data_IF_447002439833
#
_entry.id   IF_447002439833
#
_cell.length_a   1.000
_cell.length_b   1.000
_cell.length_c   1.000
_cell.angle_alpha   90.00
_cell.angle_beta   90.00
_cell.angle_gamma   90.00
#
_symmetry.space_group_name_H-M   'P 1'
#
loop_
_entity.id
_entity.type
_entity.pdbx_description
1 polymer ?
#
# COMPACT_ATOMS: atom_id res chain seq x y z
N UNK A 1 -12.90 -12.64 10.59
CA UNK A 1 -11.88 -12.93 11.27
C UNK A 1 -10.51 -13.22 10.54
N UNK A 2 -10.50 -14.60 10.28
CA UNK A 2 -9.76 -15.58 9.76
C UNK A 2 -9.05 -15.05 8.23
N UNK A 3 -9.81 -14.89 7.69
CA UNK A 3 -9.64 -14.18 5.95
C UNK A 3 -9.18 -13.00 5.92
N UNK A 4 -9.89 -12.04 7.13
CA UNK A 4 -8.69 -10.64 7.15
C UNK A 4 -7.23 -10.55 7.27
N UNK A 5 -7.18 -11.55 8.25
CA UNK A 5 -6.00 -11.71 8.95
C UNK A 5 -4.89 -12.39 8.07
N UNK A 6 -5.67 -13.18 7.29
CA UNK A 6 -4.70 -13.97 6.24
C UNK A 6 -4.15 -12.68 5.19
N UNK A 7 -4.90 -11.91 4.82
CA UNK A 7 -4.93 -11.05 3.39
C UNK A 7 -4.00 -10.29 3.77
N UNK A 8 -4.35 -9.44 5.35
CA UNK A 8 -3.35 -8.22 6.69
C UNK A 8 -1.86 -9.45 6.31
N UNK A 9 -1.62 -10.67 6.55
CA UNK A 9 -0.26 -11.09 6.34
C UNK A 9 0.42 -11.17 4.99
N UNK A 10 -0.53 -11.69 4.19
CA UNK A 10 -0.26 -11.99 2.42
C UNK A 10 0.18 -11.00 2.03
N UNK A 11 -0.49 -9.30 2.25
CA UNK A 11 0.16 -8.01 1.61
C UNK A 11 1.23 -7.69 2.34
N UNK A 12 1.33 -7.87 3.64
CA UNK A 12 2.81 -7.44 4.45
C UNK A 12 4.14 -8.14 4.33
N UNK A 13 3.60 -9.31 3.60
CA UNK A 13 4.25 -10.22 3.74
C UNK A 13 5.63 -10.46 2.51
N UNK A 14 7.00 -10.14 2.24
CA UNK A 14 8.18 -10.44 1.99
C UNK A 14 8.22 -11.15 0.68
N UNK A 15 6.53 -11.75 -0.07
CA UNK A 15 6.50 -12.91 -0.82
C UNK A 15 6.84 -12.14 -2.52
N UNK A 16 7.69 -12.62 -3.25
CA UNK A 16 8.23 -12.44 -4.74
C UNK A 16 6.98 -13.01 -5.45
N UNK A 17 6.33 -12.50 -6.42
CA UNK A 17 5.38 -13.40 -7.31
C UNK A 17 5.97 -13.25 -8.35
N UNK A 18 5.67 -14.16 -9.34
CA UNK A 18 6.32 -13.94 -10.71
C UNK A 18 5.23 -13.03 -11.34
N UNK A 19 5.81 -12.00 -12.35
CA UNK A 19 4.95 -11.13 -12.83
C UNK A 19 3.78 -11.85 -13.73
N UNK A 20 3.79 -13.27 -14.01
CA UNK A 20 2.12 -13.47 -14.76
C UNK A 20 1.40 -13.84 -13.73
N UNK A 21 1.59 -13.99 -12.46
CA UNK A 21 0.70 -14.06 -10.94
C UNK A 21 0.16 -12.92 -10.35
N UNK A 22 1.27 -12.09 -10.52
CA UNK A 22 0.94 -10.53 -9.88
C UNK A 22 -0.27 -10.14 -10.99
N UNK A 23 0.07 -10.17 -11.93
CA UNK A 23 -1.26 -9.68 -12.99
C UNK A 23 -2.40 -10.52 -13.04
N UNK A 24 -2.93 -11.74 -12.84
CA UNK A 24 -3.68 -12.40 -12.45
C UNK A 24 -4.23 -12.21 -10.92
N UNK A 25 -3.28 -11.73 -9.97
CA UNK A 25 -3.92 -12.07 -8.76
C UNK A 25 -4.59 -10.41 -8.77
N UNK A 26 -3.66 -9.39 -9.02
CA UNK A 26 -3.86 -7.70 -8.84
C UNK A 26 -5.30 -7.30 -9.32
N UNK A 27 -5.73 -8.47 -9.77
CA UNK A 27 -7.36 -8.24 -10.96
C UNK A 27 -7.96 -8.25 -10.08
N UNK A 28 -8.19 -8.75 -9.12
CA UNK A 28 -9.07 -9.35 -7.92
C UNK A 28 -8.74 -8.74 -6.30
N UNK A 29 -7.39 -9.08 -6.15
CA UNK A 29 -6.66 -8.88 -5.03
C UNK A 29 -5.59 -8.14 -4.55
N UNK A 30 -5.29 -7.23 -3.30
CA UNK A 30 -4.51 -6.95 -2.91
C UNK A 30 -3.47 -7.58 -3.00
N UNK A 31 -2.01 -7.35 -3.88
CA UNK A 31 -0.75 -8.42 -3.64
C UNK A 31 0.23 -7.67 -3.22
N UNK A 32 1.29 -8.53 -2.01
CA UNK A 32 2.18 -8.11 -1.60
C UNK A 32 2.86 -6.61 -2.70
N UNK A 33 3.30 -6.66 -4.10
CA UNK A 33 3.80 -5.69 -4.32
C UNK A 33 2.83 -4.46 -4.85
N UNK A 34 1.34 -4.39 -4.51
CA UNK A 34 0.64 -3.31 -4.72
C UNK A 34 0.39 -2.51 -2.90
N UNK A 35 0.40 -3.73 -2.44
CA UNK A 35 0.78 -2.79 -0.83
C UNK A 35 2.07 -2.40 -0.89
N UNK A 36 3.20 -2.78 -1.28
CA UNK A 36 4.45 -2.56 -0.77
C UNK A 36 4.76 -0.52 -1.71
N UNK A 37 3.78 -0.86 -2.70
CA UNK A 37 3.78 0.52 -3.71
C UNK A 37 2.55 1.67 -2.77
N UNK A 38 1.74 1.19 -2.16
CA UNK A 38 0.99 1.84 -1.75
C UNK A 38 1.89 2.23 -0.10
N UNK A 39 3.42 2.09 0.45
CA UNK A 39 4.23 2.37 1.03
C UNK A 39 4.81 3.19 0.71
N UNK A 40 5.17 3.28 -0.80
CA UNK A 40 6.29 4.25 -1.49
C UNK A 40 6.12 5.67 -1.08
N UNK A 41 7.03 6.64 -0.37
CA UNK A 41 7.29 8.04 -0.82
C UNK A 41 6.61 8.60 -1.52
N UNK A 42 6.55 8.51 -2.47
CA UNK A 42 6.05 9.13 -3.58
C UNK A 42 4.74 9.42 -3.66
N UNK A 43 4.03 10.71 -3.66
CA UNK A 43 2.69 11.03 -3.05
C UNK A 43 1.29 10.46 -4.24
N UNK A 44 2.09 9.82 -5.74
CA UNK A 44 1.02 9.44 -6.26
C UNK A 44 0.69 7.96 -5.57
N UNK A 45 1.97 7.33 -5.41
CA UNK A 45 1.93 6.16 -5.42
C UNK A 45 1.75 5.42 -3.67
N UNK A 46 2.09 6.65 -2.72
CA UNK A 46 1.15 6.72 -1.26
C UNK A 46 -0.26 6.75 -0.97
N UNK A 47 -0.59 7.73 -2.13
CA UNK A 47 -2.01 7.87 -2.19
C UNK A 47 -2.76 6.85 -3.33
N UNK A 48 -2.19 5.63 -3.09
CA UNK A 48 -3.16 4.66 -4.17
C UNK A 48 -3.23 3.22 -3.67
N UNK A 49 -3.72 2.04 -4.02
CA UNK A 49 -4.07 0.68 -3.84
C UNK A 49 -4.57 0.59 -2.39
N UNK A 50 -5.65 0.96 -1.54
CA UNK A 50 -5.93 1.52 -0.81
C UNK A 50 -6.88 0.13 -0.01
N UNK A 51 -6.91 -0.69 -0.71
CA UNK A 51 -7.82 -2.13 -0.45
C UNK A 51 -6.74 -2.93 0.77
N UNK A 52 -7.28 -3.82 1.30
CA UNK A 52 -6.63 -4.66 2.01
C UNK A 52 -6.72 -6.36 1.26
N UNK A 53 -8.02 -6.61 0.81
CA UNK A 53 -8.42 -7.67 0.36
C UNK A 53 -8.83 -7.47 -0.89
N UNK A 54 -9.56 -7.06 -1.70
CA UNK A 54 -9.86 -6.83 -2.80
C UNK A 54 -9.72 -5.33 -3.78
N UNK A 55 -8.59 -5.25 -4.85
CA UNK A 55 -8.09 -4.32 -5.65
C UNK A 55 -9.01 -3.50 -6.27
N UNK A 56 -10.30 -4.19 -6.39
CA UNK A 56 -11.80 -3.69 -7.26
C UNK A 56 -11.97 -2.40 -6.18
N UNK A 57 -12.21 -2.49 -5.18
CA UNK A 57 -12.43 -1.27 -5.23
C UNK A 57 -11.41 0.36 -5.51
N UNK A 58 -10.11 -0.06 -5.61
CA UNK A 58 -9.28 1.28 -5.79
C UNK A 58 -9.63 1.20 -7.54
N UNK A 59 -9.99 0.16 -8.37
CA UNK A 59 -10.41 0.47 -9.62
C UNK A 59 -11.51 1.79 -9.71
N UNK A 60 -12.94 1.03 -8.65
CA UNK A 60 -14.00 2.10 -8.41
C UNK A 60 -13.66 3.78 -8.12
N UNK A 61 -12.65 3.46 -6.93
CA UNK A 61 -12.25 4.57 -6.50
C UNK A 61 -10.59 5.49 -7.43
N UNK A 62 -10.57 4.70 -8.64
CA UNK A 62 -9.74 5.72 -9.73
C UNK A 62 -8.22 5.51 -8.87
N UNK A 63 -7.59 5.05 -7.80
CA UNK A 63 -6.73 4.96 -6.56
C UNK A 63 -5.95 3.51 -6.79
N UNK A 64 -6.01 2.63 -8.06
CA UNK A 64 -5.37 1.50 -8.39
C UNK A 64 -3.70 2.58 -9.22
N UNK A 65 -2.72 1.68 -8.66
CA UNK A 65 -1.78 1.84 -9.16
C UNK A 65 -0.88 0.74 -9.32
N UNK A 66 -0.82 -0.20 -10.59
CA UNK A 66 -0.10 -1.28 -10.49
C UNK A 66 1.23 -1.32 -9.69
N UNK A 67 1.78 -2.52 -10.03
CA UNK A 67 3.16 -2.66 -9.60
C UNK A 67 3.63 -4.43 -9.45
N UNK A 68 4.82 -4.57 -9.53
CA UNK A 68 5.32 -6.08 -9.90
C UNK A 68 6.56 -5.80 -9.03
N UNK A 69 6.71 -7.26 -8.35
CA UNK A 69 7.38 -8.04 -7.15
C UNK A 69 9.06 -7.30 -7.33
N UNK A 70 9.58 -7.23 -8.61
CA UNK A 70 11.17 -6.74 -8.90
C UNK A 70 11.10 -4.76 -8.54
N UNK A 71 10.06 -4.18 -8.55
CA UNK A 71 10.16 -2.61 -8.13
C UNK A 71 10.87 -2.81 -6.82
N UNK A 72 11.70 -1.65 -6.67
CA UNK A 72 12.09 -1.09 -5.63
C UNK A 72 11.58 0.23 -5.54
N UNK A 73 11.05 0.54 -4.32
CA UNK A 73 10.59 2.03 -3.38
C UNK A 73 11.23 2.36 -2.75
N UNK A 74 11.48 3.39 -2.23
CA UNK A 74 11.98 4.44 -1.35
C UNK A 74 10.31 3.93 -0.36
N UNK A 75 10.89 3.49 0.76
CA UNK A 75 10.01 3.30 1.63
C UNK A 75 9.74 4.09 2.84
N UNK A 76 8.77 4.57 3.73
CA UNK A 76 8.28 5.21 4.64
C UNK A 76 7.73 6.51 4.43
N UNK A 77 7.88 7.59 5.82
CA UNK A 77 7.40 8.71 5.24
C UNK A 77 8.52 9.52 4.35
N UNK A 78 7.98 10.39 3.89
CA UNK A 78 8.71 11.08 3.04
C UNK A 78 10.32 12.33 4.40
N UNK A 79 10.94 12.76 3.63
CA UNK A 79 12.22 13.30 4.42
C UNK A 79 11.11 14.29 5.42
N UNK A 80 11.16 14.41 6.51
CA UNK A 80 11.05 15.39 7.46
C UNK A 80 11.61 16.70 7.94
N UNK A 81 11.36 17.70 7.82
CA UNK A 81 12.07 19.08 8.33
C UNK A 81 12.53 19.21 9.47
N UNK A 82 11.51 18.61 10.46
CA UNK A 82 11.41 18.53 11.93
C UNK A 82 11.05 17.64 12.49
N UNK A 83 11.09 16.89 13.52
CA UNK A 83 11.01 15.74 14.28
C UNK A 83 9.24 16.28 14.82
N UNK A 84 8.64 15.65 14.79
CA UNK A 84 7.25 16.14 15.37
C UNK A 84 6.91 15.25 16.74
N UNK A 85 6.46 16.75 17.73
CA UNK A 85 6.04 15.93 19.05
C UNK A 85 4.59 15.14 18.79
N UNK A 86 4.47 14.07 19.98
CA UNK A 86 3.19 13.56 20.47
C UNK A 86 2.22 14.31 20.36
N UNK A 87 2.02 15.88 20.40
CA UNK A 87 0.33 16.25 20.07
C UNK A 87 0.11 16.64 18.89
N UNK A 88 1.66 17.38 18.34
CA UNK A 88 1.09 17.33 16.87
C UNK A 88 0.81 16.16 16.09
N UNK A 89 1.27 14.84 16.05
CA UNK A 89 0.95 13.37 15.23
C UNK A 89 -0.46 13.51 16.04
N UNK A 90 -0.82 13.48 16.83
CA UNK A 90 -2.16 13.30 17.64
C UNK A 90 -3.31 14.47 16.33
N UNK A 91 -2.99 15.37 16.68
CA UNK A 91 -4.03 16.14 16.17
C UNK A 91 -3.51 16.64 14.69
N UNK A 92 -2.61 16.18 13.63
CA UNK A 92 -2.81 16.06 12.63
C UNK A 92 -4.04 15.96 11.45
N UNK A 93 -4.84 14.38 11.94
CA UNK A 93 -5.92 14.07 11.49
C UNK A 93 -7.36 15.33 11.47
N UNK A 94 -6.94 15.88 12.59
CA UNK A 94 -8.20 17.18 12.36
C UNK A 94 -7.50 18.68 11.86
N UNK A 95 -6.12 18.55 11.32
CA UNK A 95 -5.77 19.68 10.74
C UNK A 95 -5.25 20.64 11.61
N UNK A 96 -4.61 20.13 12.61
CA UNK A 96 -3.69 21.37 13.46
C UNK A 96 -2.31 20.85 13.38
#
# INVERSE_FOLDING_TARGET
ELTYQFFNFFEHGNIKLSKNLEMQLEKVFITPALHRKHHSQVPNELNSNYGTIFSFWDKFGRTKTPSHSEEKFALGLPKQDHDWSLKEVLLKPFGF
#
